data_IF_371278394383
#
_entry.id   IF_371278394383
#
_cell.length_a   1.000
_cell.length_b   1.000
_cell.length_c   1.000
_cell.angle_alpha   90.00
_cell.angle_beta   90.00
_cell.angle_gamma   90.00
#
_symmetry.space_group_name_H-M   'P 1'
#
loop_
_entity.id
_entity.type
_entity.pdbx_description
1 polymer ?
#
# COMPACT_ATOMS: atom_id res chain seq x y z
N UNK A 1 21.73 2.96 -7.94
CA UNK A 1 20.72 2.17 -8.78
C UNK A 1 19.59 1.96 -8.12
N UNK A 2 18.34 2.26 -8.47
CA UNK A 2 17.39 2.28 -7.48
C UNK A 2 16.00 1.68 -7.97
N UNK A 3 15.31 0.81 -7.39
CA UNK A 3 14.01 -0.03 -7.83
C UNK A 3 13.01 0.43 -6.87
N UNK A 4 11.87 1.11 -7.16
CA UNK A 4 10.27 1.68 -6.53
C UNK A 4 10.00 0.07 -6.05
N UNK A 5 9.90 -0.52 -4.39
CA UNK A 5 9.26 -1.53 -4.17
C UNK A 5 7.69 -1.20 -3.63
N UNK A 6 7.20 -0.30 -3.02
CA UNK A 6 6.00 0.37 -2.57
C UNK A 6 5.96 2.09 -2.78
N UNK A 7 4.31 2.50 -2.73
CA UNK A 7 4.27 3.84 -2.33
C UNK A 7 2.81 3.89 -1.49
N UNK A 8 3.17 4.70 -0.61
CA UNK A 8 1.62 5.33 -0.05
C UNK A 8 1.65 6.65 0.33
N UNK A 9 0.95 6.95 1.22
CA UNK A 9 0.86 8.82 1.37
C UNK A 9 0.67 8.99 2.65
N UNK A 10 1.17 10.21 3.80
CA UNK A 10 0.49 10.29 5.34
C UNK A 10 0.44 11.97 4.82
N UNK A 11 -1.02 12.22 5.97
CA UNK A 11 -0.84 13.58 6.24
C UNK A 11 0.26 14.25 6.93
N UNK A 12 0.45 15.10 7.38
CA UNK A 12 1.28 15.98 7.52
C UNK A 12 0.86 17.64 7.77
N UNK A 13 0.69 17.82 8.78
CA UNK A 13 0.21 19.36 9.00
C UNK A 13 -0.52 19.99 7.84
N UNK A 14 -1.76 18.82 7.61
CA UNK A 14 -2.92 19.25 6.26
C UNK A 14 -2.32 18.60 4.96
N UNK A 15 -1.23 18.37 4.93
CA UNK A 15 -0.58 18.65 3.58
C UNK A 15 -0.38 16.92 3.53
N UNK A 16 -0.79 16.27 1.95
CA UNK A 16 -0.81 15.43 1.86
C UNK A 16 0.90 14.89 0.94
N UNK A 17 1.66 13.81 1.71
CA UNK A 17 2.70 13.40 1.39
C UNK A 17 3.06 12.17 0.71
N UNK A 18 3.44 11.94 -0.73
CA UNK A 18 3.97 10.38 -1.38
C UNK A 18 5.12 10.21 -0.47
N UNK A 19 4.99 8.91 -0.07
CA UNK A 19 5.96 8.30 0.04
C UNK A 19 6.40 7.06 -1.18
N UNK A 20 7.93 7.14 -1.26
CA UNK A 20 7.77 5.99 -2.24
C UNK A 20 9.35 5.36 -1.91
N UNK A 21 9.05 4.34 -1.30
CA UNK A 21 10.06 3.46 -1.04
C UNK A 21 10.93 2.47 -1.75
N UNK A 22 12.37 2.97 -1.98
CA UNK A 22 12.82 2.54 -2.88
C UNK A 22 14.34 1.60 -2.24
N UNK A 23 14.74 0.23 -3.27
CA UNK A 23 15.49 -0.48 -2.82
C UNK A 23 16.59 0.52 -3.54
N UNK A 24 17.91 0.48 -2.84
CA UNK A 24 19.12 1.36 -3.55
C UNK A 24 20.33 0.42 -3.42
N UNK A 25 21.49 0.41 -3.88
CA UNK A 25 22.52 -0.26 -3.87
C UNK A 25 23.06 0.18 -2.55
N UNK A 26 23.16 1.22 -2.05
CA UNK A 26 23.20 1.30 -0.39
C UNK A 26 21.92 1.34 0.68
N UNK A 27 21.34 0.47 0.43
CA UNK A 27 20.18 -0.01 1.19
C UNK A 27 18.57 0.44 0.69
N UNK A 28 18.02 1.10 2.04
CA UNK A 28 16.60 1.61 1.58
C UNK A 28 16.51 2.83 1.68
N UNK A 29 15.35 3.64 0.96
CA UNK A 29 15.51 4.94 0.85
C UNK A 29 13.89 4.96 0.68
N UNK A 30 13.58 6.41 1.70
CA UNK A 30 11.96 6.80 1.55
C UNK A 30 12.33 8.28 0.67
N UNK A 31 11.67 8.47 -0.29
CA UNK A 31 11.61 10.19 -1.02
C UNK A 31 10.05 10.31 -0.45
N UNK A 32 10.08 11.64 -0.27
CA UNK A 32 8.78 12.63 -0.03
C UNK A 32 8.43 13.22 -0.99
N UNK A 33 7.57 13.16 -1.52
CA UNK A 33 7.16 14.49 -2.33
C UNK A 33 5.61 14.64 -1.69
N UNK A 34 5.46 16.48 -2.13
CA UNK A 34 4.27 17.42 -1.34
C UNK A 34 3.72 18.26 -2.20
N UNK A 35 4.66 18.16 -3.18
CA UNK A 35 3.79 18.92 -4.85
C UNK A 35 2.84 18.58 -5.59
N UNK A 36 2.38 17.62 -5.03
CA UNK A 36 1.65 16.43 -6.01
C UNK A 36 0.07 16.23 -5.21
N UNK A 37 -1.04 16.93 -6.15
CA UNK A 37 -2.29 16.92 -5.03
C UNK A 37 -3.14 16.33 -6.19
N UNK A 38 -4.03 15.79 -4.99
CA UNK A 38 -5.02 14.79 -5.41
C UNK A 38 -5.81 15.62 -6.94
N UNK A 39 -6.71 15.08 -7.89
CA UNK A 39 -7.47 15.69 -8.90
C UNK A 39 -8.56 14.69 -8.83
N UNK A 40 -9.38 15.08 -9.84
CA UNK A 40 -10.09 14.16 -11.02
C UNK A 40 -11.09 15.00 -11.83
N UNK A 41 -12.07 14.22 -12.78
CA UNK A 41 -12.71 14.65 -13.65
C UNK A 41 -14.25 15.24 -13.96
N UNK A 42 -14.03 16.17 -14.02
CA UNK A 42 -16.35 16.53 -14.15
C UNK A 42 -16.34 16.88 -15.82
N UNK A 43 -17.47 15.78 -16.42
CA UNK A 43 -17.57 15.98 -17.63
C UNK A 43 -18.92 16.89 -17.60
N UNK A 44 -18.88 17.92 -18.86
CA UNK A 44 -20.03 18.66 -18.75
C UNK A 44 -21.55 18.33 -19.51
N UNK A 45 -22.62 17.87 -19.33
CA UNK A 45 -23.70 17.92 -19.59
C UNK A 45 -24.55 18.82 -20.64
N UNK A 46 -23.82 20.19 -20.26
CA UNK A 46 -24.41 21.17 -21.20
C UNK A 46 -23.23 22.76 -20.91
N UNK A 47 -23.56 23.90 -20.59
CA UNK A 47 -22.60 24.63 -19.93
C UNK A 47 -21.67 24.45 -18.93
N UNK A 48 -20.42 24.27 -19.73
CA UNK A 48 -19.27 24.05 -18.82
C UNK A 48 -18.63 24.78 -18.24
N UNK A 49 -19.32 26.46 -18.09
CA UNK A 49 -18.88 27.69 -17.67
C UNK A 49 -20.00 27.82 -15.89
N UNK A 50 -20.66 27.13 -16.39
CA UNK A 50 -22.12 27.01 -15.26
C UNK A 50 -21.44 25.70 -14.48
N UNK A 51 -20.84 24.66 -14.98
CA UNK A 51 -20.65 23.34 -14.29
C UNK A 51 -19.33 24.42 -13.24
N UNK A 52 -18.33 25.24 -13.82
CA UNK A 52 -17.33 25.88 -13.27
C UNK A 52 -17.59 26.43 -12.08
N UNK A 53 -18.80 27.27 -12.16
CA UNK A 53 -19.90 27.75 -10.82
C UNK A 53 -19.78 27.18 -10.39
N UNK A 54 -21.05 25.84 -10.32
CA UNK A 54 -21.38 25.21 -9.04
C UNK A 54 -20.30 24.70 -8.41
N UNK A 55 -19.17 24.60 -8.87
CA UNK A 55 -17.78 23.48 -8.62
C UNK A 55 -17.15 24.66 -7.72
N UNK A 56 -17.31 25.77 -8.00
CA UNK A 56 -16.73 27.16 -6.99
C UNK A 56 -17.09 26.99 -5.53
N UNK A 57 -18.60 26.37 -5.29
CA UNK A 57 -19.34 26.74 -4.07
C UNK A 57 -18.60 25.29 -2.98
N UNK A 58 -17.91 24.42 -3.56
CA UNK A 58 -17.11 23.51 -2.45
C UNK A 58 -15.98 24.13 -2.27
N UNK A 59 -16.07 24.05 -0.84
CA UNK A 59 -14.57 24.69 0.28
C UNK A 59 -13.54 23.58 0.00
N UNK A 60 -13.78 22.33 -0.37
CA UNK A 60 -12.69 21.16 -0.75
C UNK A 60 -12.20 21.47 -2.02
N UNK A 61 -12.35 21.87 -3.02
CA UNK A 61 -12.29 22.21 -4.28
C UNK A 61 -11.08 23.10 -4.32
N UNK A 62 -9.92 23.49 -5.04
CA UNK A 62 -8.35 24.75 -4.85
C UNK A 62 -8.20 24.86 -6.11
N UNK A 63 -8.97 24.25 -6.77
CA UNK A 63 -8.23 24.22 -8.42
C UNK A 63 -8.94 23.66 -9.41
N UNK A 64 -10.14 24.51 -10.73
CA UNK A 64 -10.59 24.21 -11.33
C UNK A 64 -10.29 24.19 -12.79
N UNK A 65 -9.48 23.41 -14.39
CA UNK A 65 -8.84 23.73 -15.10
C UNK A 65 -9.52 23.21 -15.77
N UNK A 66 -9.76 24.20 -17.64
CA UNK A 66 -10.50 23.65 -18.64
C UNK A 66 -9.69 22.47 -19.47
N UNK A 67 -9.51 21.58 -19.67
CA UNK A 67 -8.99 20.59 -20.01
C UNK A 67 -9.37 20.11 -22.06
N UNK A 68 -9.18 20.02 -22.72
CA UNK A 68 -9.23 19.04 -23.79
C UNK A 68 -9.01 17.91 -23.65
N UNK A 69 -9.05 17.12 -23.59
CA UNK A 69 -9.18 15.37 -23.71
C UNK A 69 -9.58 14.33 -24.86
N UNK A 70 -9.32 12.95 -24.66
CA UNK A 70 -9.60 12.44 -25.71
C UNK A 70 -11.10 11.67 -24.51
N UNK A 71 -12.26 11.82 -24.66
CA UNK A 71 -13.42 10.84 -24.12
C UNK A 71 -13.85 9.74 -25.44
N UNK A 72 -13.58 8.57 -25.20
CA UNK A 72 -13.89 7.03 -26.08
C UNK A 72 -13.79 7.56 -27.60
N UNK A 73 -12.64 8.15 -27.83
CA UNK A 73 -12.35 8.60 -29.26
C UNK A 73 -13.08 9.99 -29.82
N UNK A 74 -13.24 10.40 -29.05
CA UNK A 74 -13.63 12.22 -29.18
C UNK A 74 -13.53 13.57 -28.49
N UNK A 75 -12.77 14.42 -29.16
CA UNK A 75 -11.88 15.44 -28.08
C UNK A 75 -13.21 16.28 -27.79
N UNK A 76 -13.31 16.25 -26.37
CA UNK A 76 -14.08 16.98 -25.31
C UNK A 76 -13.42 18.19 -24.49
N UNK A 77 -14.25 19.00 -23.65
CA UNK A 77 -14.08 19.93 -23.21
C UNK A 77 -14.23 18.90 -21.55
N UNK A 78 -13.22 19.28 -20.75
CA UNK A 78 -13.67 18.41 -19.38
C UNK A 78 -12.95 20.09 -18.04
N UNK A 79 -13.76 19.43 -17.34
CA UNK A 79 -13.18 20.55 -16.14
C UNK A 79 -12.34 19.19 -14.95
N UNK A 80 -10.68 19.52 -15.08
CA UNK A 80 -9.85 18.98 -13.88
C UNK A 80 -10.15 20.01 -12.35
N UNK A 81 -10.49 18.99 -11.66
CA UNK A 81 -10.93 19.16 -10.54
C UNK A 81 -9.85 18.81 -9.42
N UNK A 82 -9.00 20.00 -9.06
CA UNK A 82 -8.01 19.77 -7.60
C UNK A 82 -8.76 19.90 -6.69
N UNK A 83 -8.75 18.95 -5.22
CA UNK A 83 -8.50 19.20 -4.14
C UNK A 83 -7.63 19.45 -2.86
N UNK A 84 -8.04 19.51 -1.52
CA UNK A 84 -7.51 19.89 -0.49
C UNK A 84 -6.55 18.38 -0.38
N UNK A 85 -7.16 17.30 -0.16
CA UNK A 85 -6.79 16.06 0.76
C UNK A 85 -7.37 15.21 -0.14
N UNK A 86 -7.19 13.75 -0.26
CA UNK A 86 -7.72 12.96 -1.13
C UNK A 86 -8.76 12.09 -0.70
N UNK A 87 -8.80 12.37 0.83
CA UNK A 87 -9.76 12.02 1.88
C UNK A 87 -11.11 12.72 1.29
N UNK A 88 -10.92 13.63 0.34
CA UNK A 88 -12.12 14.81 0.40
C UNK A 88 -12.82 14.02 -1.10
N UNK A 89 -11.89 13.54 -2.04
CA UNK A 89 -12.60 12.97 -3.14
C UNK A 89 -13.72 11.95 -3.14
N UNK A 90 -14.04 11.10 -2.45
CA UNK A 90 -15.45 10.00 -1.93
C UNK A 90 -16.52 11.02 -1.57
N UNK A 91 -16.39 12.02 -1.10
CA UNK A 91 -17.59 12.97 -0.80
C UNK A 91 -17.80 14.18 -1.80
N UNK A 92 -16.91 14.36 -2.37
CA UNK A 92 -17.17 15.42 -3.42
C UNK A 92 -17.83 14.62 -5.23
N UNK A 93 -16.93 13.36 -4.74
CA UNK A 93 -17.37 13.20 -6.33
C UNK A 93 -19.35 12.53 -6.17
N UNK A 94 -19.54 12.16 -5.21
CA UNK A 94 -21.04 11.77 -5.05
C UNK A 94 -21.59 13.34 -4.94
N UNK A 95 -21.41 14.31 -4.63
CA UNK A 95 -22.34 15.11 -4.38
C UNK A 95 -22.07 16.06 -5.57
N UNK A 96 -21.21 15.62 -6.38
CA UNK A 96 -20.98 16.55 -8.04
C UNK A 96 -21.52 15.81 -8.90
N UNK A 97 -22.27 14.56 -8.91
CA UNK A 97 -22.79 13.57 -9.35
C UNK A 97 -24.49 14.48 -9.50
N UNK A 98 -24.49 15.07 -8.47
CA UNK A 98 -26.16 15.74 -8.28
C UNK A 98 -26.61 16.73 -9.11
N UNK A 99 -25.28 17.48 -9.53
CA UNK A 99 -25.12 19.11 -9.96
C UNK A 99 -25.70 18.77 -11.14
N UNK A 100 -26.23 20.13 -11.94
CA UNK A 100 -27.63 19.99 -12.88
C UNK A 100 -26.85 20.46 -14.44
N UNK A 101 -25.31 20.75 -14.22
CA UNK A 101 -24.54 20.45 -15.72
C UNK A 101 -23.41 19.27 -15.64
N UNK A 102 -23.57 18.32 -14.29
CA UNK A 102 -22.83 17.50 -14.41
C UNK A 102 -23.19 16.22 -15.91
N UNK A 103 -22.41 15.49 -15.97
CA UNK A 103 -22.76 14.61 -17.18
C UNK A 103 -22.25 13.28 -15.61
N UNK A 104 -20.94 13.14 -15.88
CA UNK A 104 -19.95 12.14 -15.16
C UNK A 104 -18.84 13.02 -14.13
N UNK A 105 -18.39 12.23 -12.89
CA UNK A 105 -17.25 12.50 -12.83
C UNK A 105 -16.60 10.99 -13.16
N UNK A 106 -15.36 11.56 -13.54
CA UNK A 106 -14.19 10.34 -13.91
C UNK A 106 -12.87 10.43 -12.64
N UNK A 107 -12.70 9.19 -12.97
CA UNK A 107 -10.85 8.79 -12.30
C UNK A 107 -10.86 9.44 -10.97
N UNK A 108 -12.02 9.84 -10.17
CA UNK A 108 -12.21 10.18 -8.80
C UNK A 108 -12.38 9.28 -7.66
N UNK A 109 -11.73 7.37 -8.14
CA UNK A 109 -11.26 6.66 -7.78
C UNK A 109 -9.97 5.94 -7.28
N UNK A 110 -8.66 6.48 -8.27
CA UNK A 110 -7.91 6.09 -7.99
C UNK A 110 -7.00 6.37 -6.89
N UNK A 111 -6.54 5.63 -6.32
CA UNK A 111 -5.93 5.98 -5.02
C UNK A 111 -4.64 6.41 -4.60
N UNK A 112 -4.53 7.95 -4.17
CA UNK A 112 -3.66 8.89 -4.36
C UNK A 112 -1.80 8.42 -4.75
N UNK A 113 -1.59 7.58 -4.25
CA UNK A 113 -0.53 6.76 -4.47
C UNK A 113 -0.38 6.54 -5.75
N UNK A 114 -1.21 5.73 -6.41
CA UNK A 114 -1.32 5.10 -7.56
C UNK A 114 -1.57 5.87 -8.57
N UNK A 115 -2.13 6.96 -8.16
CA UNK A 115 -2.51 8.83 -9.32
C UNK A 115 -1.03 9.14 -9.47
N UNK A 116 0.07 9.09 -8.80
CA UNK A 116 1.07 9.79 -8.50
C UNK A 116 2.12 8.75 -9.31
N UNK A 117 2.27 7.41 -9.01
CA UNK A 117 3.21 6.60 -9.75
C UNK A 117 2.48 6.93 -11.34
N UNK A 118 0.98 6.72 -11.72
CA UNK A 118 0.74 6.65 -13.10
C UNK A 118 1.01 8.01 -13.48
N UNK A 119 1.21 9.04 -13.03
CA UNK A 119 1.21 10.73 -13.56
C UNK A 119 3.00 10.86 -13.57
N UNK A 120 3.56 10.43 -12.78
CA UNK A 120 4.95 10.25 -12.64
C UNK A 120 5.72 9.25 -13.92
N UNK A 121 5.02 8.33 -14.32
CA UNK A 121 5.60 7.37 -15.41
C UNK A 121 6.33 6.11 -14.91
N UNK A 122 6.42 6.24 -12.97
CA UNK A 122 7.25 5.50 -12.34
C UNK A 122 6.55 4.04 -12.91
N UNK A 123 7.29 3.06 -12.89
CA UNK A 123 7.10 1.73 -12.93
C UNK A 123 7.82 0.52 -11.40
N UNK A 124 7.02 -0.09 -11.10
CA UNK A 124 7.70 -0.39 -9.70
C UNK A 124 8.03 -1.59 -10.25
N UNK A 125 9.40 -2.02 -9.61
CA UNK A 125 10.16 -3.46 -9.52
C UNK A 125 10.90 -2.95 -10.99
N UNK A 126 11.13 -1.67 -11.52
CA UNK A 126 12.05 -1.32 -12.79
C UNK A 126 13.52 -1.49 -12.04
N UNK A 127 14.26 -2.53 -12.97
CA UNK A 127 16.03 -3.09 -12.32
C UNK A 127 16.02 -3.47 -11.38
N UNK A 128 14.92 -4.34 -10.60
CA UNK A 128 15.10 -5.40 -9.03
C UNK A 128 15.85 -6.10 -9.35
N UNK A 129 15.74 -6.60 -10.85
CA UNK A 129 16.98 -7.98 -11.11
C UNK A 129 18.39 -7.40 -10.73
N UNK A 130 18.69 -6.48 -10.96
CA UNK A 130 20.24 -6.15 -10.77
C UNK A 130 20.49 -5.87 -9.25
N UNK A 131 19.56 -5.59 -8.56
CA UNK A 131 19.28 -5.72 -6.88
C UNK A 131 19.33 -7.01 -6.24
N UNK A 132 20.11 -7.27 -5.44
CA UNK A 132 20.03 -8.37 -4.50
C UNK A 132 19.27 -7.95 -3.73
N UNK A 133 18.23 -8.50 -3.97
CA UNK A 133 16.24 -8.27 -2.73
C UNK A 133 16.69 -9.33 -1.71
N UNK A 134 15.99 -9.34 -0.65
CA UNK A 134 16.68 -9.98 0.77
C UNK A 134 14.93 -10.29 0.67
N UNK A 135 14.78 -11.60 0.12
CA UNK A 135 13.51 -12.29 0.48
C UNK A 135 13.37 -13.36 1.47
N UNK A 136 12.47 -13.31 2.35
CA UNK A 136 12.28 -14.57 3.21
C UNK A 136 10.95 -14.98 3.17
N UNK A 137 10.82 -16.09 3.17
CA UNK A 137 9.55 -17.47 3.94
C UNK A 137 9.42 -17.02 5.13
N UNK A 138 7.97 -16.87 5.60
CA UNK A 138 7.28 -17.04 7.01
C UNK A 138 6.42 -18.02 6.59
N UNK A 139 5.97 -18.99 7.64
CA UNK A 139 4.92 -19.85 7.94
C UNK A 139 5.28 -19.98 9.59
N UNK A 140 3.30 -20.24 9.76
CA UNK A 140 2.80 -20.22 11.50
C UNK A 140 2.40 -21.83 11.71
N UNK A 141 2.63 -22.84 12.95
CA UNK A 141 1.61 -23.34 13.01
C UNK A 141 0.90 -23.41 14.51
N UNK A 142 0.04 -23.66 14.47
CA UNK A 142 -1.11 -23.41 15.42
C UNK A 142 -1.49 -24.79 16.07
N UNK A 143 -1.30 -24.88 17.54
CA UNK A 143 -2.31 -25.44 18.12
C UNK A 143 -3.63 -25.28 18.11
N UNK A 144 -4.63 -26.38 17.34
CA UNK A 144 -5.55 -26.64 16.77
C UNK A 144 -6.62 -27.98 17.46
N UNK A 145 -7.10 -28.27 18.54
CA UNK A 145 -7.91 -29.33 19.12
C UNK A 145 -8.94 -29.34 18.44
N UNK A 146 -9.69 -28.13 17.95
CA UNK A 146 -11.23 -27.76 17.74
C UNK A 146 -11.74 -27.49 16.56
N UNK A 147 -10.15 -27.82 15.28
CA UNK A 147 -10.21 -27.66 14.02
C UNK A 147 -10.44 -26.32 13.31
N UNK A 148 -10.81 -26.06 14.07
CA UNK A 148 -10.93 -24.07 13.43
C UNK A 148 -10.01 -23.50 14.29
N UNK A 149 -8.80 -22.87 14.54
CA UNK A 149 -8.32 -22.28 15.23
C UNK A 149 -8.26 -20.71 15.61
N UNK A 150 -8.37 -20.37 17.00
CA UNK A 150 -8.73 -19.17 16.85
C UNK A 150 -7.93 -18.06 17.54
N UNK A 151 -7.00 -17.31 17.21
CA UNK A 151 -6.14 -16.43 17.94
C UNK A 151 -6.69 -15.98 19.48
N UNK A 152 -7.77 -16.23 19.65
CA UNK A 152 -8.35 -15.41 21.08
C UNK A 152 -7.70 -17.25 22.01
N UNK A 153 -7.65 -18.01 21.60
CA UNK A 153 -7.39 -19.44 22.67
C UNK A 153 -6.36 -19.88 22.66
N UNK A 154 -5.98 -20.46 20.90
CA UNK A 154 -5.36 -21.69 20.78
C UNK A 154 -3.98 -20.89 19.85
N UNK A 155 -2.53 -21.04 20.53
CA UNK A 155 -1.62 -20.92 20.70
C UNK A 155 -0.85 -20.90 19.29
N UNK A 156 -0.24 -20.21 18.75
CA UNK A 156 0.80 -20.60 17.65
C UNK A 156 1.95 -21.39 18.45
N UNK A 157 2.25 -22.37 17.83
CA UNK A 157 3.13 -23.03 18.63
C UNK A 157 4.88 -23.65 18.28
N UNK A 158 4.78 -23.35 16.85
CA UNK A 158 6.12 -23.01 16.00
C UNK A 158 5.95 -21.57 14.89
N UNK A 159 7.10 -21.08 14.59
CA UNK A 159 6.91 -19.90 13.47
C UNK A 159 8.41 -20.54 12.53
N UNK A 160 8.26 -20.79 11.43
CA UNK A 160 9.46 -21.06 10.94
C UNK A 160 9.42 -19.94 9.70
N UNK A 161 11.34 -19.87 9.22
CA UNK A 161 11.55 -18.67 8.80
C UNK A 161 12.58 -19.50 7.72
N UNK A 162 12.69 -18.93 6.22
CA UNK A 162 13.81 -19.31 5.56
C UNK A 162 13.93 -18.27 4.48
N UNK A 163 15.41 -17.59 4.81
CA UNK A 163 15.87 -16.55 3.45
C UNK A 163 16.57 -16.94 2.44
N UNK A 164 16.70 -15.92 1.61
CA UNK A 164 17.67 -16.51 0.15
C UNK A 164 18.85 -15.90 0.37
N UNK A 165 19.60 -15.51 1.77
CA UNK A 165 20.39 -15.32 2.28
C UNK A 165 21.10 -16.68 3.37
N UNK A 166 20.32 -18.09 3.19
CA UNK A 166 20.90 -18.91 3.71
C UNK A 166 20.19 -18.99 5.24
N UNK A 167 19.73 -18.42 5.79
CA UNK A 167 18.97 -18.55 7.39
C UNK A 167 17.53 -19.65 7.08
N UNK A 168 17.82 -20.41 7.94
CA UNK A 168 17.10 -21.29 8.33
C UNK A 168 16.23 -21.84 10.01
N UNK A 169 15.39 -20.99 10.51
CA UNK A 169 15.18 -21.11 11.86
C UNK A 169 13.50 -21.62 12.06
N UNK A 170 13.17 -22.29 12.86
CA UNK A 170 12.18 -22.88 13.60
C UNK A 170 12.16 -22.44 14.77
N UNK A 171 11.26 -21.45 15.34
CA UNK A 171 11.39 -21.09 16.71
C UNK A 171 10.20 -21.93 17.62
N UNK A 172 9.99 -22.70 18.39
CA UNK A 172 9.24 -23.33 19.46
C UNK A 172 9.36 -23.40 20.53
N UNK A 173 8.30 -23.59 21.52
CA UNK A 173 8.10 -23.97 22.67
C UNK A 173 8.56 -25.12 23.14
N UNK A 174 8.74 -26.14 22.14
CA UNK A 174 9.14 -27.36 22.56
C UNK A 174 10.63 -27.89 21.67
N UNK A 175 10.45 -28.94 21.89
CA UNK A 175 11.69 -29.61 20.83
C UNK A 175 13.40 -29.93 21.51
N UNK A 176 13.16 -30.18 22.93
CA UNK A 176 14.65 -30.29 23.70
C UNK A 176 14.88 -31.39 23.39
N UNK A 177 14.49 -32.61 22.60
CA UNK A 177 15.27 -33.47 22.13
C UNK A 177 15.10 -33.94 20.93
N UNK A 178 14.99 -32.63 19.65
CA UNK A 178 15.23 -33.03 18.43
C UNK A 178 16.97 -31.99 18.67
N UNK A 179 17.74 -32.89 18.10
CA UNK A 179 19.09 -32.51 18.03
C UNK A 179 19.36 -32.19 16.39
N UNK A 180 18.53 -30.69 15.91
CA UNK A 180 18.28 -29.98 14.67
C UNK A 180 18.66 -28.74 14.85
N UNK A 181 20.04 -28.89 14.03
CA UNK A 181 20.47 -27.15 14.59
C UNK A 181 20.21 -25.72 13.97
N UNK A 182 18.73 -25.77 13.20
CA UNK A 182 17.93 -24.99 12.38
C UNK A 182 16.62 -24.59 13.16
N UNK A 183 16.42 -25.13 14.80
CA UNK A 183 15.36 -25.17 15.77
C UNK A 183 16.00 -24.45 16.86
N UNK A 184 15.33 -23.23 17.15
CA UNK A 184 15.81 -22.70 18.30
C UNK A 184 14.14 -22.57 19.44
N UNK A 185 14.76 -22.95 20.68
CA UNK A 185 13.88 -23.32 21.36
C UNK A 185 13.69 -21.63 22.43
N UNK A 186 12.30 -21.31 22.80
CA UNK A 186 12.13 -20.30 23.01
C UNK A 186 11.35 -20.42 24.34
N UNK A 187 10.80 -19.38 25.53
CA UNK A 187 10.22 -19.79 26.40
C UNK A 187 8.94 -19.36 26.32
N UNK A 188 8.25 -18.91 25.37
CA UNK A 188 7.32 -18.88 25.04
C UNK A 188 6.43 -17.94 23.60
N UNK A 189 5.07 -17.89 23.02
CA UNK A 189 4.69 -17.64 21.93
C UNK A 189 5.17 -15.97 21.66
N UNK A 190 5.26 -15.27 22.75
CA UNK A 190 5.53 -13.87 22.24
C UNK A 190 7.46 -13.78 21.96
N UNK A 191 7.66 -14.63 22.71
CA UNK A 191 9.28 -14.67 22.58
C UNK A 191 8.86 -15.39 21.12
N UNK A 192 8.51 -16.65 20.70
CA UNK A 192 8.66 -16.39 18.91
C UNK A 192 8.42 -15.40 17.93
N UNK A 193 7.20 -15.10 18.35
CA UNK A 193 7.16 -13.56 17.40
C UNK A 193 7.99 -12.56 17.49
N UNK A 194 8.79 -12.09 18.71
CA UNK A 194 9.49 -11.23 18.66
C UNK A 194 11.04 -11.69 18.19
N UNK A 195 11.28 -13.37 18.13
CA UNK A 195 12.80 -13.74 17.49
C UNK A 195 12.34 -13.33 15.86
N UNK A 196 10.81 -13.66 15.49
CA UNK A 196 10.53 -13.63 14.21
C UNK A 196 10.62 -11.90 13.92
N UNK A 197 10.26 -11.06 14.21
CA UNK A 197 10.74 -9.48 14.06
C UNK A 197 12.13 -8.96 14.19
N UNK A 198 12.65 -9.45 15.11
CA UNK A 198 14.15 -9.04 15.42
C UNK A 198 15.15 -9.65 13.99
N UNK A 199 14.38 -11.20 13.80
CA UNK A 199 15.39 -11.36 12.28
C UNK A 199 14.77 -11.14 11.26
N UNK A 200 13.85 -10.24 10.92
CA UNK A 200 13.44 -9.65 10.45
C UNK A 200 13.98 -8.44 9.98
N UNK A 201 14.06 -7.96 10.86
CA UNK A 201 15.04 -6.31 11.03
C UNK A 201 16.84 -6.72 10.46
N UNK A 202 17.06 -7.51 11.29
CA UNK A 202 18.53 -7.61 11.56
C UNK A 202 18.66 -8.32 10.14
N UNK A 203 18.16 -8.90 9.83
CA UNK A 203 18.34 -9.25 8.09
C UNK A 203 17.97 -8.38 6.59
N UNK A 204 17.64 -7.35 7.74
CA UNK A 204 16.64 -6.39 6.24
C UNK A 204 16.15 -6.94 5.36
N UNK A 205 15.08 -8.11 5.24
CA UNK A 205 14.27 -8.63 4.56
C UNK A 205 13.41 -7.63 3.80
N UNK A 206 13.51 -7.50 2.68
CA UNK A 206 12.89 -6.61 1.51
C UNK A 206 11.51 -6.85 0.86
N UNK A 207 11.36 -8.04 0.94
CA UNK A 207 9.76 -9.23 0.41
C UNK A 207 9.66 -10.42 1.30
N UNK A 208 8.76 -10.40 2.41
CA UNK A 208 8.06 -11.32 2.80
C UNK A 208 7.09 -12.32 2.11
N UNK A 209 7.58 -13.34 1.90
CA UNK A 209 6.52 -14.16 1.08
C UNK A 209 5.89 -14.99 2.29
N UNK A 210 4.82 -15.63 2.18
CA UNK A 210 3.56 -16.85 2.91
C UNK A 210 3.09 -17.71 1.99
N UNK A 211 2.30 -18.45 2.88
CA UNK A 211 1.18 -19.32 1.37
C UNK A 211 0.09 -18.65 2.27
N UNK A 212 -0.82 -18.31 1.73
CA UNK A 212 -2.12 -17.99 2.62
C UNK A 212 -2.42 -16.67 3.93
N UNK A 213 -0.95 -16.57 3.55
CA UNK A 213 -0.53 -15.30 4.60
C UNK A 213 -1.75 -14.16 5.21
N UNK A 214 -2.42 -13.45 3.80
CA UNK A 214 -3.14 -12.63 4.33
C UNK A 214 -4.48 -13.15 5.01
N UNK A 215 -4.75 -14.38 5.09
CA UNK A 215 -5.97 -14.81 5.60
C UNK A 215 -5.67 -15.43 6.72
N UNK A 216 -4.52 -15.92 7.53
CA UNK A 216 -4.06 -17.09 7.92
C UNK A 216 -3.10 -16.11 9.24
N UNK A 217 -1.82 -16.36 8.54
CA UNK A 217 -0.40 -15.95 9.45
C UNK A 217 -0.93 -14.47 10.00
N UNK A 218 -1.02 -13.55 9.11
CA UNK A 218 -0.66 -12.22 9.76
C UNK A 218 -1.88 -11.79 10.27
N UNK A 219 -3.26 -12.29 9.81
CA UNK A 219 -4.86 -12.33 10.83
C UNK A 219 -4.11 -12.87 12.41
N UNK A 220 -3.65 -14.19 12.21
CA UNK A 220 -3.24 -15.08 13.57
C UNK A 220 -2.33 -14.28 14.69
N UNK A 221 -1.63 -13.44 14.22
CA UNK A 221 0.05 -13.06 14.78
C UNK A 221 -0.60 -11.74 15.73
#
# INVERSE_FOLDING_TARGET
MKTLLDADYIIRDEESIIRLFYKTDNGREIEEITDFQPYFYVTPSGDIDKLADELKAFTNIIAIEKKQMLDRGVKREILKVTVKQPKNVPSLRENIKELKYCDEVREADIPFAHRYIIDSGLIPMENCEKLNLRIAAVDIEVYNPKREPRSDRDPIIMISYADNLGLRRVWSTKGENLNLDYIERVNSEPEMIKRLIQTIKEREIDIIVTYNGDNFDFPYL
#
